data_IF_245752092469
#
_entry.id   IF_245752092469
#
_cell.length_a   1.000
_cell.length_b   1.000
_cell.length_c   1.000
_cell.angle_alpha   90.00
_cell.angle_beta   90.00
_cell.angle_gamma   90.00
#
_symmetry.space_group_name_H-M   'P 1'
#
loop_
_entity.id
_entity.type
_entity.pdbx_description
1 polymer ?
#
# COMPACT_ATOMS: atom_id res chain seq x y z
N UNK A 1 -13.64 14.98 -22.30
CA UNK A 1 -11.81 15.01 -21.33
C UNK A 1 -11.56 13.74 -21.83
N UNK A 2 -10.63 13.77 -22.00
CA UNK A 2 -9.73 12.38 -22.46
C UNK A 2 -9.11 11.50 -21.28
N UNK A 3 -9.48 10.44 -21.56
CA UNK A 3 -9.63 9.22 -20.35
C UNK A 3 -7.54 9.34 -20.01
N UNK A 4 -6.79 9.58 -20.45
CA UNK A 4 -5.55 10.29 -20.79
C UNK A 4 -5.24 11.36 -19.40
N UNK A 5 -6.23 12.55 -19.63
CA UNK A 5 -6.37 13.66 -18.71
C UNK A 5 -7.14 13.63 -17.92
N UNK A 6 -7.97 12.41 -17.45
CA UNK A 6 -8.74 11.85 -16.13
C UNK A 6 -7.61 11.27 -15.08
N UNK A 7 -6.47 10.62 -15.76
CA UNK A 7 -5.31 10.04 -14.97
C UNK A 7 -4.79 10.98 -14.39
N UNK A 8 -4.23 11.82 -15.59
CA UNK A 8 -3.39 13.14 -14.86
C UNK A 8 -3.82 13.82 -13.89
N UNK A 9 -5.24 14.08 -13.89
CA UNK A 9 -5.78 14.63 -12.82
C UNK A 9 -5.77 14.25 -11.57
N UNK A 10 -6.11 13.16 -11.79
CA UNK A 10 -6.21 12.20 -10.25
C UNK A 10 -4.44 11.60 -10.24
N UNK A 11 -3.61 11.50 -10.94
CA UNK A 11 -2.43 11.24 -10.06
C UNK A 11 -1.71 13.10 -9.77
N UNK A 12 -2.24 13.67 -10.29
CA UNK A 12 -1.94 15.37 -9.81
C UNK A 12 -2.83 15.09 -8.29
N UNK A 13 -3.70 15.08 -8.24
CA UNK A 13 -4.64 15.11 -6.82
C UNK A 13 -3.81 14.18 -5.81
N UNK A 14 -3.84 13.09 -6.01
CA UNK A 14 -2.73 12.03 -5.33
C UNK A 14 -1.57 12.60 -4.71
N UNK A 15 -0.49 12.70 -5.64
CA UNK A 15 0.73 13.45 -5.61
C UNK A 15 0.73 14.62 -4.53
N UNK A 16 -0.19 15.56 -4.20
CA UNK A 16 -0.48 16.60 -3.87
C UNK A 16 -0.70 16.04 -2.23
N UNK A 17 -1.32 15.45 -2.25
CA UNK A 17 -1.53 14.37 -0.77
C UNK A 17 -1.06 13.60 -0.46
N UNK A 18 0.00 13.11 -0.81
CA UNK A 18 1.20 11.46 -1.13
C UNK A 18 0.93 11.15 0.15
N UNK A 19 1.47 12.09 0.82
CA UNK A 19 1.91 11.46 2.81
C UNK A 19 0.25 11.10 3.22
N UNK A 20 -1.02 11.24 2.80
CA UNK A 20 -1.64 10.55 3.27
C UNK A 20 -2.69 9.67 2.59
N UNK A 21 -1.89 9.48 1.35
CA UNK A 21 -2.61 8.85 0.52
C UNK A 21 -2.46 7.03 0.94
N UNK A 22 -3.53 6.61 1.13
CA UNK A 22 -3.78 5.16 1.63
C UNK A 22 -3.29 3.89 0.20
N UNK A 23 -3.28 3.11 0.87
CA UNK A 23 -2.99 1.62 -0.33
C UNK A 23 -4.11 1.72 -1.21
N UNK A 24 -5.45 1.73 -0.52
CA UNK A 24 -6.50 1.90 -1.65
C UNK A 24 -6.27 2.78 -2.83
N UNK A 25 -6.71 4.17 -2.37
CA UNK A 25 -5.58 4.90 -3.57
C UNK A 25 -4.82 5.09 -4.32
N UNK A 26 -3.95 4.54 -3.85
CA UNK A 26 -2.75 4.14 -4.67
C UNK A 26 -2.95 2.91 -5.93
N UNK A 27 -3.83 2.18 -5.23
CA UNK A 27 -4.86 0.63 -6.26
C UNK A 27 -5.35 1.54 -7.18
N UNK A 28 -6.01 2.16 -6.32
CA UNK A 28 -7.36 2.06 -7.33
C UNK A 28 -6.27 3.53 -8.95
N UNK A 29 -5.47 4.19 -8.32
CA UNK A 29 -4.70 4.77 -9.44
C UNK A 29 -4.04 3.96 -10.50
N UNK A 30 -3.60 2.24 -9.66
CA UNK A 30 -3.14 1.57 -11.07
C UNK A 30 -4.34 1.03 -11.75
N UNK A 31 -5.21 0.42 -11.22
CA UNK A 31 -6.36 0.22 -12.10
C UNK A 31 -6.57 1.53 -13.28
N UNK A 32 -6.76 2.75 -12.86
CA UNK A 32 -7.03 3.84 -13.80
C UNK A 32 -6.02 3.99 -14.47
N UNK A 33 -4.56 3.50 -14.58
CA UNK A 33 -3.63 3.65 -15.40
C UNK A 33 -3.73 2.32 -15.98
N UNK A 34 -4.26 1.28 -16.07
CA UNK A 34 -4.50 0.04 -16.51
C UNK A 34 -5.55 0.60 -17.52
N UNK A 35 -6.20 0.57 -16.68
CA UNK A 35 -7.75 1.08 -18.15
C UNK A 35 -7.32 1.86 -19.12
N UNK A 36 -6.58 2.85 -18.62
CA UNK A 36 -6.07 3.69 -19.53
C UNK A 36 -4.93 3.37 -20.34
N UNK A 37 -4.09 2.34 -20.25
CA UNK A 37 -3.24 1.92 -21.13
C UNK A 37 -4.04 0.75 -22.24
N UNK A 38 -5.21 0.24 -21.88
CA UNK A 38 -6.33 -0.68 -22.83
C UNK A 38 -6.46 0.52 -23.32
N UNK A 39 -7.50 1.08 -22.90
CA UNK A 39 -7.92 1.60 -24.13
C UNK A 39 -7.19 2.69 -25.55
N UNK A 40 -5.58 2.83 -24.70
CA UNK A 40 -5.04 4.03 -25.50
C UNK A 40 -4.41 2.60 -26.84
N UNK A 41 -4.09 1.48 -26.32
CA UNK A 41 -3.77 0.29 -27.26
C UNK A 41 -4.54 -0.24 -27.99
N UNK A 42 -5.69 0.27 -27.82
CA UNK A 42 -6.98 -0.05 -29.13
C UNK A 42 -7.12 1.20 -30.36
N UNK A 43 -6.53 2.50 -29.53
CA UNK A 43 -6.36 4.00 -30.09
C UNK A 43 -5.67 3.75 -31.45
N UNK A 44 -6.08 4.14 -32.61
CA UNK A 44 -4.93 4.16 -33.69
C UNK A 44 -4.08 5.35 -33.82
N UNK A 45 -4.81 6.17 -32.53
CA UNK A 45 -4.23 7.73 -32.35
C UNK A 45 -4.00 8.30 -31.30
N UNK A 46 -3.04 8.35 -30.96
CA UNK A 46 -2.36 9.27 -29.44
C UNK A 46 -2.13 10.37 -29.88
N UNK A 47 -3.24 11.35 -29.25
CA UNK A 47 -2.94 12.71 -29.81
C UNK A 47 -1.43 13.15 -29.02
N UNK A 48 -1.05 14.58 -28.95
CA UNK A 48 -0.28 15.29 -28.76
C UNK A 48 0.08 15.73 -27.64
N UNK A 49 -1.89 16.21 -26.91
CA UNK A 49 -1.91 16.51 -25.97
C UNK A 49 -2.03 14.98 -24.82
N UNK A 50 -2.40 13.89 -25.53
CA UNK A 50 -2.71 12.87 -24.63
C UNK A 50 -0.99 12.50 -24.41
N UNK A 51 0.31 12.58 -25.60
CA UNK A 51 1.85 12.57 -25.02
C UNK A 51 2.16 13.59 -23.84
N UNK A 52 2.00 15.33 -23.78
CA UNK A 52 1.84 16.28 -22.97
C UNK A 52 1.42 15.60 -21.46
N UNK A 53 0.52 14.77 -21.38
CA UNK A 53 -0.02 14.61 -20.09
C UNK A 53 0.88 12.97 -19.73
N UNK A 54 0.64 12.13 -20.70
CA UNK A 54 1.84 11.27 -19.94
C UNK A 54 2.68 11.08 -19.62
N UNK A 55 3.97 12.07 -19.94
CA UNK A 55 5.28 12.53 -19.90
C UNK A 55 4.82 12.88 -18.26
N UNK A 56 3.62 14.10 -17.72
CA UNK A 56 3.03 14.95 -16.44
C UNK A 56 3.20 13.43 -15.56
N UNK A 57 2.63 12.72 -15.98
CA UNK A 57 2.32 11.58 -15.30
C UNK A 57 3.87 10.44 -14.78
N UNK A 58 4.61 10.28 -16.06
CA UNK A 58 6.04 9.63 -15.65
C UNK A 58 6.36 10.36 -14.68
N UNK A 59 6.50 11.70 -14.57
CA UNK A 59 7.31 12.70 -13.97
C UNK A 59 6.87 12.63 -12.16
N UNK A 60 5.81 11.66 -12.00
CA UNK A 60 4.92 11.36 -10.66
C UNK A 60 5.72 10.35 -9.58
N UNK A 61 6.27 9.35 -11.46
CA UNK A 61 5.80 7.60 -10.84
C UNK A 61 6.90 7.87 -9.40
N UNK A 62 8.00 8.37 -9.80
CA UNK A 62 9.02 8.11 -8.29
C UNK A 62 8.94 7.97 -7.28
N UNK A 63 7.85 9.36 -6.96
CA UNK A 63 6.90 9.81 -5.96
C UNK A 63 6.01 9.04 -5.44
N UNK A 64 5.29 8.42 -6.44
CA UNK A 64 4.04 7.13 -6.04
C UNK A 64 4.95 6.33 -5.54
N UNK A 65 5.98 5.42 -6.31
CA UNK A 65 6.42 4.36 -5.44
C UNK A 65 7.47 4.49 -4.75
N UNK A 66 7.78 5.43 -3.94
CA UNK A 66 8.54 5.67 -2.95
C UNK A 66 7.44 5.58 -1.44
N UNK A 67 6.03 6.61 -1.91
CA UNK A 67 5.36 5.98 -0.88
C UNK A 67 4.44 4.80 -0.60
N UNK A 68 4.86 3.87 -2.25
CA UNK A 68 4.59 2.71 -1.84
C UNK A 68 5.14 1.72 -0.99
N UNK A 69 6.50 2.50 -1.23
CA UNK A 69 7.84 1.53 -0.28
C UNK A 69 7.27 1.41 0.64
N UNK A 70 7.08 2.56 1.92
CA UNK A 70 6.84 3.40 2.83
C UNK A 70 6.01 2.63 3.55
N UNK A 71 4.73 2.44 2.98
CA UNK A 71 3.60 1.81 3.63
C UNK A 71 3.87 0.09 3.79
N UNK A 72 4.70 -0.37 2.57
CA UNK A 72 5.05 -2.01 3.13
C UNK A 72 6.46 -1.62 3.76
N UNK A 73 6.83 -1.17 3.81
CA UNK A 73 8.07 -0.75 5.27
C UNK A 73 7.34 -0.92 6.42
N UNK A 74 5.77 -0.29 6.42
CA UNK A 74 5.36 0.02 7.99
C UNK A 74 5.12 -1.09 8.22
N UNK A 75 3.86 -1.97 7.27
CA UNK A 75 3.95 -2.75 7.53
C UNK A 75 4.08 -3.93 7.83
N UNK A 76 5.24 -4.30 6.95
CA UNK A 76 6.41 -5.56 7.43
C UNK A 76 6.77 -4.85 8.81
N UNK A 77 7.38 -3.50 9.38
CA UNK A 77 7.82 -3.84 10.78
C UNK A 77 6.28 -3.67 11.70
N UNK A 78 5.18 -3.29 11.59
CA UNK A 78 4.18 -3.71 12.15
C UNK A 78 4.29 -5.16 12.40
N UNK A 79 4.33 -5.69 11.62
CA UNK A 79 4.20 -7.68 11.33
C UNK A 79 4.88 -7.84 12.66
N UNK A 80 6.86 -7.95 12.13
CA UNK A 80 7.62 -7.84 13.31
C UNK A 80 6.78 -7.29 14.94
N UNK A 81 6.55 -6.34 14.86
CA UNK A 81 6.34 -6.08 16.31
C UNK A 81 5.18 -6.94 16.55
N UNK A 82 4.26 -7.34 15.84
CA UNK A 82 3.62 -8.30 17.15
C UNK A 82 3.76 -9.78 16.92
N UNK A 83 4.84 -9.94 16.55
CA UNK A 83 5.55 -11.50 16.32
C UNK A 83 6.22 -11.34 17.49
N UNK A 84 7.27 -10.07 17.61
CA UNK A 84 7.79 -10.24 18.98
C UNK A 84 7.17 -9.67 20.87
N UNK A 85 5.84 -9.26 20.37
CA UNK A 85 5.02 -9.17 21.37
C UNK A 85 4.36 -10.69 21.55
N UNK A 86 3.99 -11.34 20.98
CA UNK A 86 3.69 -13.14 20.89
C UNK A 86 4.93 -13.83 21.43
N UNK A 87 6.22 -13.95 21.16
CA UNK A 87 6.89 -14.43 21.66
C UNK A 87 7.46 -14.36 23.17
N UNK A 88 7.38 -12.60 23.80
CA UNK A 88 7.43 -12.12 25.02
C UNK A 88 6.53 -12.62 25.56
N UNK A 89 4.89 -12.47 25.16
CA UNK A 89 4.53 -13.13 26.09
C UNK A 89 3.85 -14.98 26.20
N UNK A 90 4.53 -15.69 25.29
CA UNK A 90 4.72 -16.98 25.37
C UNK A 90 5.93 -17.74 26.51
N UNK A 91 6.92 -16.42 26.54
CA UNK A 91 8.09 -16.61 27.48
C UNK A 91 7.57 -16.31 29.20
N UNK A 92 6.53 -15.54 29.18
CA UNK A 92 5.95 -15.12 30.45
C UNK A 92 4.87 -16.19 30.83
N UNK A 93 4.51 -16.66 29.75
CA UNK A 93 3.24 -17.78 30.06
C UNK A 93 3.95 -19.11 30.31
N UNK A 94 4.80 -19.45 29.70
CA UNK A 94 5.96 -20.68 29.89
C UNK A 94 6.54 -20.71 31.17
N UNK A 95 6.92 -19.51 32.06
CA UNK A 95 7.72 -19.17 33.24
C UNK A 95 6.82 -19.36 34.50
N UNK A 96 5.53 -19.08 34.18
CA UNK A 96 4.41 -19.81 34.97
C UNK A 96 3.56 -21.00 34.99
N UNK A 97 3.58 -21.56 33.52
CA UNK A 97 3.35 -22.70 33.88
C UNK A 97 3.61 -23.70 34.53
N UNK A 98 4.81 -23.67 34.62
CA UNK A 98 6.63 -24.74 35.14
C UNK A 98 5.95 -25.17 36.69
N UNK A 99 4.80 -24.55 37.41
CA UNK A 99 4.62 -25.73 38.89
C UNK A 99 3.07 -25.17 39.13
N UNK A 100 2.17 -25.43 38.54
CA UNK A 100 0.62 -25.94 38.84
C UNK A 100 0.79 -27.59 39.33
N UNK A 101 1.34 -27.66 40.30
CA UNK A 101 0.81 -28.94 41.11
C UNK A 101 -0.32 -29.17 41.56
N UNK A 102 -1.10 -28.98 41.09
CA UNK A 102 -2.62 -28.98 41.94
C UNK A 102 -2.15 -30.44 43.33
N UNK A 103 -2.42 -29.92 44.96
CA UNK A 103 -2.21 -31.18 45.38
C UNK A 103 -3.90 -30.87 45.67
N UNK A 104 -4.48 -32.20 45.80
CA UNK A 104 -6.05 -32.68 46.08
C UNK A 104 -5.68 -33.21 47.31
N UNK A 105 -5.94 -31.86 48.44
CA UNK A 105 -6.19 -32.17 49.96
C UNK A 105 -7.52 -32.58 49.97
N UNK A 106 -7.82 -33.99 49.93
CA UNK A 106 -9.47 -34.19 50.68
C UNK A 106 -9.21 -34.08 51.63
N UNK A 107 -10.32 -33.59 52.00
CA UNK A 107 -11.34 -33.77 53.50
C UNK A 107 -12.46 -33.90 53.34
#
# INVERSE_FOLDING_TARGET
MSTVQKLHDQTLCLVNQIQLATIEQLTELLELRDEVIAVLSQSANVTQEDKHYIKQIASYDEVIINRMNQLKDEAAQGMKRMDDNRKQRSSYDAQYGGSSYFIDIRN
#
